data_IF_651969309727
#
_entry.id   IF_651969309727
#
_cell.length_a   1.000
_cell.length_b   1.000
_cell.length_c   1.000
_cell.angle_alpha   90.00
_cell.angle_beta   90.00
_cell.angle_gamma   90.00
#
_symmetry.space_group_name_H-M   'P 1'
#
loop_
_entity.id
_entity.type
_entity.pdbx_description
1 polymer ?
#
# COMPACT_ATOMS: atom_id res chain seq x y z
N UNK A 1 -26.86 -13.23 2.24
CA UNK A 1 -27.12 -12.44 1.32
C UNK A 1 -26.57 -12.00 -0.24
N UNK A 2 -27.50 -11.56 -1.16
CA UNK A 2 -27.35 -12.41 -2.37
C UNK A 2 -26.05 -12.38 -2.99
N UNK A 3 -25.88 -13.32 -3.72
CA UNK A 3 -24.37 -13.63 -3.99
C UNK A 3 -24.48 -13.37 -5.81
N UNK A 4 -25.89 -12.60 -6.52
CA UNK A 4 -25.73 -12.25 -7.54
C UNK A 4 -25.59 -10.19 -7.53
N UNK A 5 -24.70 -9.79 -8.48
CA UNK A 5 -24.61 -8.59 -8.88
C UNK A 5 -25.79 -8.28 -9.52
N UNK A 6 -26.50 -7.27 -8.93
CA UNK A 6 -27.98 -6.32 -8.86
C UNK A 6 -27.80 -5.83 -10.68
N UNK A 7 -29.12 -5.38 -11.19
CA UNK A 7 -29.18 -4.77 -12.49
C UNK A 7 -28.41 -3.88 -12.28
N UNK A 8 -28.06 -2.83 -11.17
CA UNK A 8 -28.09 -1.42 -10.96
C UNK A 8 -26.54 -1.38 -11.11
N UNK A 9 -26.12 -2.53 -10.10
CA UNK A 9 -24.76 -2.83 -10.32
C UNK A 9 -24.21 -3.03 -11.31
N UNK A 10 -24.67 -4.20 -12.38
CA UNK A 10 -24.30 -4.37 -13.55
C UNK A 10 -24.38 -3.20 -14.45
N UNK A 11 -25.09 -2.22 -14.26
CA UNK A 11 -24.85 -1.11 -15.13
C UNK A 11 -23.55 -0.13 -14.76
N UNK A 12 -23.58 0.12 -14.03
CA UNK A 12 -22.74 1.06 -13.05
C UNK A 12 -21.59 0.32 -12.90
N UNK A 13 -20.84 -1.07 -13.05
CA UNK A 13 -19.85 -1.69 -13.43
C UNK A 13 -19.34 -2.47 -14.91
N UNK A 14 -20.47 -2.05 -15.41
CA UNK A 14 -20.29 -2.81 -16.82
C UNK A 14 -19.11 -2.34 -17.57
N UNK A 15 -18.17 -1.39 -17.53
CA UNK A 15 -16.99 -0.90 -18.01
C UNK A 15 -16.16 -1.88 -17.39
N UNK A 16 -15.96 -1.90 -16.21
CA UNK A 16 -14.97 -3.04 -15.02
C UNK A 16 -15.03 -4.55 -15.32
N UNK A 17 -16.42 -4.49 -15.17
CA UNK A 17 -16.72 -6.28 -15.43
C UNK A 17 -16.83 -6.44 -16.64
N UNK A 18 -16.54 -5.56 -18.02
CA UNK A 18 -15.77 -6.28 -18.92
C UNK A 18 -14.38 -6.41 -19.28
N UNK A 19 -13.80 -6.12 -18.15
CA UNK A 19 -12.23 -6.07 -18.18
C UNK A 19 -11.58 -7.65 -17.19
N UNK A 20 -12.34 -7.04 -16.09
CA UNK A 20 -12.06 -8.57 -15.29
C UNK A 20 -13.12 -9.40 -14.80
N UNK A 21 -14.04 -9.35 -15.07
CA UNK A 21 -15.07 -10.17 -15.66
C UNK A 21 -16.12 -10.35 -14.73
N UNK A 22 -17.56 -11.06 -14.04
CA UNK A 22 -18.14 -10.51 -13.33
C UNK A 22 -18.43 -11.82 -12.22
N UNK A 23 -17.01 -12.68 -12.04
CA UNK A 23 -16.83 -13.62 -10.97
C UNK A 23 -15.49 -12.42 -10.06
N UNK A 24 -14.92 -11.94 -10.73
CA UNK A 24 -13.99 -11.18 -9.76
C UNK A 24 -14.62 -9.92 -9.64
N UNK A 25 -15.48 -9.19 -10.29
CA UNK A 25 -16.20 -7.99 -9.61
C UNK A 25 -17.31 -8.92 -8.59
N UNK A 26 -17.59 -9.90 -8.47
CA UNK A 26 -18.42 -10.07 -7.22
C UNK A 26 -17.88 -10.39 -5.86
N UNK A 27 -16.24 -10.68 -5.58
CA UNK A 27 -15.09 -10.71 -5.18
C UNK A 27 -14.94 -9.15 -4.52
N UNK A 28 -14.73 -8.95 -5.55
CA UNK A 28 -14.43 -7.09 -5.06
C UNK A 28 -15.69 -6.64 -4.27
N UNK A 29 -16.44 -7.20 -4.61
CA UNK A 29 -18.29 -6.63 -4.39
C UNK A 29 -18.50 -7.03 -2.88
N UNK A 30 -17.61 -7.86 -2.50
CA UNK A 30 -18.12 -8.91 -1.04
C UNK A 30 -16.49 -8.88 0.15
N UNK A 31 -15.85 -7.57 -0.36
CA UNK A 31 -14.40 -7.18 0.58
C UNK A 31 -14.70 -6.34 1.15
N UNK A 32 -14.84 -6.49 2.71
CA UNK A 32 -14.33 -5.25 3.44
C UNK A 32 -13.02 -4.80 3.64
N UNK A 33 -12.92 -3.79 3.81
CA UNK A 33 -11.32 -3.09 3.52
C UNK A 33 -11.31 -2.51 4.66
N UNK A 34 -9.95 -2.60 5.53
CA UNK A 34 -9.74 -1.64 6.72
C UNK A 34 -8.80 -0.71 5.70
N UNK A 35 -8.65 0.25 5.63
CA UNK A 35 -7.47 1.41 5.80
C UNK A 35 -7.46 2.53 6.99
N UNK A 36 -5.93 2.12 7.17
CA UNK A 36 -5.71 3.00 8.79
C UNK A 36 -4.44 3.94 8.27
N UNK A 37 -4.80 5.42 8.66
CA UNK A 37 -4.12 6.54 8.87
C UNK A 37 -4.80 7.15 7.46
N UNK A 38 -5.12 8.64 7.76
CA UNK A 38 -6.12 9.51 7.09
C UNK A 38 -5.37 10.26 6.42
N UNK A 39 -4.52 10.51 5.13
CA UNK A 39 -3.70 11.31 4.45
C UNK A 39 -3.77 11.17 2.72
N UNK A 40 -3.07 11.94 2.17
CA UNK A 40 -3.13 12.29 1.00
C UNK A 40 -3.08 10.75 0.17
N UNK A 41 -2.15 10.07 0.58
CA UNK A 41 -2.48 8.68 0.31
C UNK A 41 -3.47 7.64 0.55
N UNK A 42 -4.14 7.55 1.34
CA UNK A 42 -5.36 7.11 1.49
C UNK A 42 -6.78 7.49 0.99
N UNK A 43 -6.68 8.72 1.21
CA UNK A 43 -8.06 9.34 -0.05
C UNK A 43 -7.90 9.08 -1.57
N UNK A 44 -6.66 8.70 -2.00
CA UNK A 44 -7.03 8.26 -3.45
C UNK A 44 -7.05 6.44 -3.10
N UNK A 45 -6.53 5.53 -2.19
CA UNK A 45 -6.80 4.57 -1.96
C UNK A 45 -8.42 4.21 -1.81
N UNK A 46 -8.88 5.00 -1.30
CA UNK A 46 -10.49 4.77 -0.79
C UNK A 46 -11.37 5.55 -1.98
N UNK A 47 -11.15 6.54 -2.32
CA UNK A 47 -11.71 7.09 -3.58
C UNK A 47 -11.48 5.69 -4.58
N UNK A 48 -10.39 5.14 -5.10
CA UNK A 48 -10.35 3.96 -6.45
C UNK A 48 -10.94 2.81 -5.61
N UNK A 49 -10.71 2.48 -4.36
CA UNK A 49 -12.05 1.26 -3.86
C UNK A 49 -13.42 1.26 -3.59
N UNK A 50 -13.69 2.61 -3.53
CA UNK A 50 -15.00 3.01 -2.89
C UNK A 50 -15.62 2.80 -4.89
N UNK A 51 -15.02 3.45 -5.63
CA UNK A 51 -15.56 3.19 -6.99
C UNK A 51 -15.24 2.07 -8.10
N UNK A 52 -14.55 1.32 -7.57
CA UNK A 52 -14.34 -0.23 -7.65
C UNK A 52 -15.58 -0.88 -7.25
N UNK A 53 -16.31 -0.35 -6.11
CA UNK A 53 -17.75 -1.29 -5.52
C UNK A 53 -17.33 -2.24 -4.84
N UNK A 54 -16.37 -2.31 -3.95
CA UNK A 54 -15.76 -2.85 -2.66
C UNK A 54 -17.16 -2.62 -1.70
N UNK A 55 -17.20 -3.86 -0.61
CA UNK A 55 -18.51 -4.20 0.48
C UNK A 55 -18.19 -3.02 1.39
N UNK A 56 -17.87 -2.66 1.90
CA UNK A 56 -17.18 -2.23 2.93
C UNK A 56 -15.73 -1.33 2.79
N UNK A 57 -15.45 -0.03 2.93
CA UNK A 57 -14.18 0.55 3.66
C UNK A 57 -14.50 1.16 5.34
N UNK A 58 -13.64 0.53 6.40
CA UNK A 58 -13.24 1.18 7.76
C UNK A 58 -12.21 2.21 7.51
N UNK A 59 -12.41 3.16 8.20
CA UNK A 59 -11.58 4.57 8.34
C UNK A 59 -10.87 4.54 9.93
N UNK A 60 -9.99 4.18 9.93
CA UNK A 60 -9.13 3.90 11.31
C UNK A 60 -8.13 5.01 11.14
N UNK A 61 -8.72 6.61 11.63
CA UNK A 61 -7.78 7.06 12.34
C UNK A 61 -8.03 7.83 13.88
N UNK A 62 -7.12 8.25 14.70
CA UNK A 62 -6.95 8.98 15.90
C UNK A 62 -6.77 10.48 15.65
N UNK A 63 -6.38 11.02 14.78
CA UNK A 63 -5.73 12.17 14.47
C UNK A 63 -6.85 12.99 14.21
N UNK A 64 -6.99 14.85 14.55
CA UNK A 64 -7.73 15.48 14.23
C UNK A 64 -7.31 16.34 12.97
N UNK A 65 -8.13 17.17 12.21
CA UNK A 65 -7.39 17.57 10.49
C UNK A 65 -7.03 18.85 11.34
N UNK A 66 -5.93 18.99 10.77
CA UNK A 66 -5.22 20.33 10.66
C UNK A 66 -4.75 20.92 9.52
N UNK A 67 -4.49 22.17 9.35
CA UNK A 67 -4.36 23.11 8.10
C UNK A 67 -3.73 22.53 7.33
N UNK A 68 -2.25 21.60 7.21
CA UNK A 68 -1.80 21.56 6.44
C UNK A 68 -2.20 20.13 5.77
N UNK A 69 -3.34 19.49 6.34
CA UNK A 69 -4.17 18.35 5.91
C UNK A 69 -4.63 18.62 4.63
N UNK A 70 -5.38 20.06 4.44
CA UNK A 70 -6.37 20.66 3.44
C UNK A 70 -5.54 20.64 2.08
N UNK A 71 -4.27 20.67 2.26
CA UNK A 71 -2.76 21.20 1.03
C UNK A 71 -2.98 20.04 0.25
N UNK A 72 -3.46 18.08 0.69
CA UNK A 72 -3.03 17.53 0.01
C UNK A 72 -4.27 16.29 0.39
N UNK A 73 -5.21 16.46 0.95
CA UNK A 73 -6.15 16.02 1.65
C UNK A 73 -7.63 16.16 0.57
N UNK A 74 -8.12 15.72 -0.36
CA UNK A 74 -9.06 16.36 -0.87
C UNK A 74 -10.39 15.72 -0.27
N UNK A 75 -10.09 14.89 0.38
CA UNK A 75 -11.81 14.94 1.19
C UNK A 75 -12.38 16.24 2.13
N UNK A 76 -11.21 16.74 2.47
CA UNK A 76 -10.95 17.86 3.75
C UNK A 76 -11.50 19.27 3.11
N UNK A 77 -12.27 19.44 4.22
CA UNK A 77 -12.55 21.09 3.79
C UNK A 77 -12.14 22.34 4.56
N UNK A 78 -12.08 23.33 4.77
CA UNK A 78 -11.70 24.29 5.96
C UNK A 78 -12.41 24.38 7.11
N UNK A 79 -14.16 23.45 6.84
CA UNK A 79 -15.02 23.45 7.85
C UNK A 79 -14.40 22.20 9.07
N UNK A 80 -13.71 21.36 8.44
CA UNK A 80 -12.88 20.35 8.76
C UNK A 80 -12.08 20.29 9.88
N UNK A 81 -11.28 21.09 9.82
CA UNK A 81 -10.29 21.65 10.98
C UNK A 81 -10.80 21.38 12.25
N UNK A 82 -9.63 20.81 13.06
CA UNK A 82 -9.76 20.17 14.85
C UNK A 82 -11.14 18.83 14.76
N UNK A 83 -11.85 18.51 13.44
CA UNK A 83 -12.32 17.40 13.51
C UNK A 83 -11.40 16.33 13.42
N UNK A 84 -12.04 14.79 13.67
CA UNK A 84 -11.06 13.96 13.36
C UNK A 84 -10.92 13.26 12.15
N UNK A 85 -9.82 12.50 11.52
CA UNK A 85 -9.65 12.33 10.06
C UNK A 85 -10.63 12.00 9.62
N UNK A 86 -10.88 10.14 10.35
CA UNK A 86 -11.30 9.48 9.54
C UNK A 86 -12.89 10.15 9.55
N UNK A 87 -13.50 10.42 10.67
CA UNK A 87 -15.28 11.10 10.53
C UNK A 87 -14.79 11.66 9.75
N UNK A 88 -14.43 13.13 9.60
CA UNK A 88 -14.45 13.96 7.98
C UNK A 88 -14.30 13.27 7.05
N UNK A 89 -13.45 12.56 6.47
CA UNK A 89 -13.47 12.00 5.34
C UNK A 89 -14.38 10.84 4.94
N UNK A 90 -15.18 10.18 5.72
CA UNK A 90 -16.28 9.23 5.50
C UNK A 90 -17.47 9.83 4.71
N UNK A 91 -17.87 11.23 4.84
CA UNK A 91 -19.02 11.77 3.68
C UNK A 91 -19.09 12.07 2.71
N UNK A 92 -17.61 12.06 2.15
CA UNK A 92 -17.28 12.24 0.69
C UNK A 92 -16.87 10.59 -0.21
N UNK A 93 -16.72 9.83 0.58
CA UNK A 93 -16.62 8.62 0.60
C UNK A 93 -17.92 7.84 -0.23
N UNK A 94 -18.88 8.19 0.83
CA UNK A 94 -20.50 7.50 1.20
C UNK A 94 -21.24 7.76 -0.33
N UNK A 95 -20.93 9.74 -0.22
CA UNK A 95 -21.32 10.21 -1.99
C UNK A 95 -20.95 9.90 -3.05
N UNK A 96 -19.24 9.25 -3.32
CA UNK A 96 -19.01 8.71 -4.01
C UNK A 96 -19.34 7.37 -4.92
N UNK A 97 -19.62 6.85 -3.69
CA UNK A 97 -20.74 5.17 -3.54
C UNK A 97 -21.75 5.27 -2.86
N UNK A 98 -23.00 5.20 -2.96
CA UNK A 98 -23.78 4.95 -1.73
C UNK A 98 -23.77 3.40 -1.40
N UNK A 99 -23.24 2.67 -2.63
CA UNK A 99 -23.55 0.93 -2.36
C UNK A 99 -22.20 0.80 -1.02
N UNK A 100 -21.30 1.57 -0.96
CA UNK A 100 -20.11 1.39 -0.11
C UNK A 100 -20.60 1.34 1.07
N UNK A 101 -20.37 0.71 1.91
CA UNK A 101 -20.43 0.84 3.54
C UNK A 101 -19.27 1.39 4.33
N UNK A 102 -19.24 2.74 4.56
CA UNK A 102 -18.24 3.38 4.94
C UNK A 102 -18.39 3.30 6.90
N UNK A 103 -17.38 2.74 7.52
CA UNK A 103 -17.52 2.84 9.22
C UNK A 103 -16.30 3.68 9.10
N UNK A 104 -16.24 4.29 10.51
CA UNK A 104 -15.13 5.16 10.98
C UNK A 104 -14.84 4.50 12.61
N UNK A 105 -13.36 4.42 12.92
CA UNK A 105 -12.67 4.04 14.22
C UNK A 105 -11.74 5.07 14.48
N UNK A 106 -12.38 6.23 15.28
CA UNK A 106 -11.48 7.21 15.83
C UNK A 106 -10.42 7.01 16.82
N UNK A 107 -10.38 5.08 17.43
CA UNK A 107 -9.57 5.11 17.90
C UNK A 107 -7.75 4.77 17.92
N UNK A 108 -6.70 4.89 18.69
CA UNK A 108 -5.34 4.76 17.84
C UNK A 108 -5.09 3.06 17.28
N UNK A 109 -4.82 3.00 16.52
CA UNK A 109 -4.11 1.74 16.25
C UNK A 109 -3.27 1.15 16.92
N UNK A 110 -2.69 1.44 17.71
CA UNK A 110 -1.42 1.07 18.61
C UNK A 110 -2.50 0.12 19.77
N UNK A 111 -3.68 0.90 20.04
CA UNK A 111 -4.79 0.20 21.29
C UNK A 111 -5.94 -1.16 20.89
N UNK A 112 -5.75 -1.08 19.35
CA UNK A 112 -6.07 -2.68 18.69
C UNK A 112 -5.65 -3.72 19.01
N UNK A 113 -6.82 -4.32 19.52
CA UNK A 113 -6.19 -6.11 19.84
C UNK A 113 -6.26 -6.95 17.96
N UNK A 114 -5.22 -7.69 18.09
CA UNK A 114 -4.71 -8.70 16.85
C UNK A 114 -6.09 -8.79 16.13
N UNK A 115 -7.33 -9.88 16.87
CA UNK A 115 -8.47 -10.00 16.30
C UNK A 115 -9.32 -9.17 15.52
N UNK A 116 -9.10 -7.84 16.07
CA UNK A 116 -9.53 -6.64 15.07
C UNK A 116 -9.35 -6.93 13.64
N UNK A 117 -7.94 -6.68 13.37
CA UNK A 117 -7.16 -6.36 12.46
C UNK A 117 -7.96 -8.24 11.87
N UNK A 118 -7.52 -9.37 12.17
CA UNK A 118 -8.05 -10.97 11.45
C UNK A 118 -9.66 -10.10 10.80
N UNK A 119 -10.86 -9.60 11.36
CA UNK A 119 -12.07 -9.64 10.50
C UNK A 119 -12.09 -9.20 8.77
N UNK A 120 -10.95 -8.55 8.69
CA UNK A 120 -11.14 -7.61 7.46
C UNK A 120 -10.41 -8.63 6.12
N UNK A 121 -11.14 -8.37 5.01
CA UNK A 121 -10.99 -8.88 4.07
C UNK A 121 -9.47 -8.42 3.83
N UNK A 122 -9.04 -7.32 3.64
CA UNK A 122 -7.80 -6.31 3.37
C UNK A 122 -7.69 -5.51 4.42
N UNK A 123 -6.61 -5.26 5.22
CA UNK A 123 -5.79 -4.89 5.77
C UNK A 123 -4.49 -4.00 5.07
N UNK A 124 -4.87 -2.51 4.85
CA UNK A 124 -4.24 -1.19 4.14
C UNK A 124 -3.82 -0.48 5.20
N UNK A 125 -2.23 -0.49 5.87
CA UNK A 125 -1.76 0.78 6.59
C UNK A 125 -1.16 1.91 5.77
N UNK A 126 -0.99 2.93 6.08
CA UNK A 126 -0.82 4.56 5.62
C UNK A 126 -0.66 5.56 6.69
N UNK A 127 1.38 5.36 5.86
CA UNK A 127 2.16 6.32 7.11
C UNK A 127 2.06 5.83 8.81
N UNK A 128 2.18 4.79 8.65
CA UNK A 128 2.56 3.79 9.81
C UNK A 128 3.89 3.61 10.02
N UNK A 129 4.33 3.01 11.66
CA UNK A 129 5.60 3.31 11.51
C UNK A 129 6.09 1.28 11.72
N UNK A 130 7.39 1.18 11.26
CA UNK A 130 7.26 -0.18 11.42
C UNK A 130 7.00 -0.94 12.41
N UNK A 131 7.41 -0.73 13.97
CA UNK A 131 6.30 -1.75 14.69
C UNK A 131 5.27 -2.48 14.66
N UNK A 132 3.78 -1.29 14.36
CA UNK A 132 2.75 -1.41 14.09
C UNK A 132 2.38 -2.24 12.77
N UNK A 133 3.21 -2.04 11.60
CA UNK A 133 3.42 -2.53 10.21
C UNK A 133 3.78 -3.82 10.69
N UNK A 134 4.64 -3.85 11.46
CA UNK A 134 5.38 -5.43 11.73
C UNK A 134 4.48 -6.50 12.03
N UNK A 135 3.99 -5.88 13.37
CA UNK A 135 2.53 -6.80 14.17
C UNK A 135 1.26 -6.99 13.06
N UNK A 136 0.99 -6.17 12.60
CA UNK A 136 -0.22 -5.88 11.78
C UNK A 136 -0.06 -7.24 10.60
N UNK A 137 1.27 -6.83 9.69
CA UNK A 137 1.53 -8.02 8.97
C UNK A 137 1.22 -9.59 9.53
N UNK A 138 2.31 -10.03 10.65
CA UNK A 138 2.11 -11.23 11.21
C UNK A 138 0.99 -11.66 11.63
N UNK A 139 -0.10 -10.92 11.94
CA UNK A 139 -1.23 -11.48 12.76
C UNK A 139 -1.97 -11.69 10.97
N UNK A 140 -1.73 -10.76 9.90
CA UNK A 140 -2.50 -11.30 8.84
C UNK A 140 -2.09 -12.32 7.92
N UNK A 141 -0.44 -12.78 8.58
CA UNK A 141 0.03 -13.90 7.65
C UNK A 141 -0.55 -15.62 8.23
N UNK A 142 -1.20 -14.88 9.93
CA UNK A 142 -1.35 -16.02 10.81
C UNK A 142 -2.89 -16.35 10.41
N UNK A 143 -3.79 -15.71 9.67
CA UNK A 143 -5.09 -15.55 9.07
C UNK A 143 -5.06 -15.99 7.93
N UNK A 144 -4.13 -16.07 6.94
CA UNK A 144 -3.64 -16.07 5.52
C UNK A 144 -4.53 -14.99 4.71
N UNK A 145 -4.72 -13.50 5.01
CA UNK A 145 -4.88 -12.78 4.56
C UNK A 145 -4.53 -11.27 3.91
N UNK A 146 -4.84 -10.70 3.14
CA UNK A 146 -4.13 -9.54 2.03
C UNK A 146 -3.68 -8.79 3.48
N UNK A 147 -2.28 -8.76 3.43
CA UNK A 147 -1.85 -7.08 3.98
C UNK A 147 -1.13 -5.77 3.33
N UNK A 148 -1.44 -4.46 2.99
CA UNK A 148 -0.69 -3.91 2.69
C UNK A 148 -0.30 -2.87 3.46
N UNK A 149 0.62 -2.22 3.19
CA UNK A 149 1.15 -0.81 3.73
C UNK A 149 2.14 0.21 2.86
N UNK A 150 1.47 1.08 2.97
CA UNK A 150 2.52 2.41 1.87
C UNK A 150 2.26 3.74 2.67
N UNK A 151 3.46 4.10 2.10
CA UNK A 151 3.52 5.97 2.49
C UNK A 151 4.26 7.14 1.24
N UNK A 152 3.50 7.86 1.40
CA UNK A 152 4.54 8.79 0.58
C UNK A 152 5.19 10.19 1.14
N UNK A 153 6.46 10.62 0.69
CA UNK A 153 7.04 11.43 1.71
C UNK A 153 8.16 12.15 0.44
N UNK A 154 7.36 13.73 0.17
CA UNK A 154 8.10 14.58 -0.77
C UNK A 154 7.64 13.63 -1.92
N UNK A 155 9.47 14.11 -2.57
CA UNK A 155 8.77 13.24 -4.65
C UNK A 155 8.82 12.02 -4.17
N UNK A 156 8.41 10.97 -3.31
CA UNK A 156 8.80 9.70 -3.03
C UNK A 156 7.80 8.72 -2.74
N UNK A 157 7.40 7.60 -2.90
CA UNK A 157 6.44 6.74 -2.00
C UNK A 157 6.77 5.35 -2.48
N UNK A 158 6.02 4.66 -1.63
CA UNK A 158 6.36 2.98 -1.88
C UNK A 158 4.98 2.11 -1.23
N UNK A 159 4.97 0.94 -1.76
CA UNK A 159 3.97 0.27 -1.23
C UNK A 159 4.71 -1.58 -1.09
N UNK A 160 4.30 -1.57 0.15
CA UNK A 160 4.66 -2.95 0.77
C UNK A 160 3.15 -4.16 0.12
N UNK A 161 3.60 -5.55 -0.05
CA UNK A 161 2.08 -6.37 -0.54
C UNK A 161 3.05 -7.56 0.70
N UNK A 162 2.08 -7.96 1.16
CA UNK A 162 2.21 -9.54 1.80
C UNK A 162 0.84 -9.99 1.46
N UNK A 163 0.99 -10.86 0.48
CA UNK A 163 -0.66 -11.82 0.63
C UNK A 163 -0.92 -13.30 1.32
N UNK A 164 0.25 -13.37 2.03
CA UNK A 164 0.92 -14.58 2.14
C UNK A 164 1.13 -15.57 1.53
N UNK A 165 0.19 -16.59 1.36
CA UNK A 165 -0.09 -17.54 0.46
C UNK A 165 -1.34 -17.05 -0.81
N UNK A 166 -0.53 -16.63 -1.90
CA UNK A 166 -2.00 -15.90 -2.21
C UNK A 166 -1.87 -17.19 -4.17
N UNK A 167 -2.94 -17.40 -4.47
CA UNK A 167 -3.23 -17.66 -5.81
C UNK A 167 -4.04 -17.06 -6.54
N UNK A 168 -3.77 -16.89 -7.97
CA UNK A 168 -4.39 -15.83 -8.68
C UNK A 168 -4.31 -17.02 -10.36
N UNK A 169 -5.29 -16.68 -11.22
CA UNK A 169 -5.23 -17.55 -12.49
C UNK A 169 -4.77 -16.63 -13.72
N UNK A 170 -3.81 -17.09 -13.94
CA UNK A 170 -2.59 -16.76 -14.66
C UNK A 170 -3.61 -17.16 -16.33
N UNK A 171 -3.93 -16.11 -17.22
CA UNK A 171 -4.53 -16.57 -18.46
C UNK A 171 -3.36 -16.52 -19.83
N UNK A 172 -3.14 -17.30 -19.93
CA UNK A 172 -2.15 -17.83 -21.70
C UNK A 172 -2.95 -17.55 -22.47
N UNK A 173 -2.44 -16.88 -23.90
CA UNK A 173 -3.42 -16.62 -25.06
C UNK A 173 -2.22 -17.49 -25.97
N UNK A 174 -2.42 -18.61 -26.66
CA UNK A 174 -1.89 -18.99 -27.59
C UNK A 174 -2.43 -18.97 -29.04
N UNK A 175 -1.55 -19.11 -30.14
CA UNK A 175 -2.50 -19.31 -31.58
C UNK A 175 -2.47 -18.41 -32.38
N UNK A 176 -3.22 -18.34 -33.94
CA UNK A 176 -3.72 -17.22 -34.10
C UNK A 176 -4.35 -15.98 -33.77
N UNK A 177 -4.55 -14.78 -34.25
CA UNK A 177 -5.25 -13.87 -33.48
C UNK A 177 -6.49 -13.94 -33.78
N UNK A 178 -7.36 -14.64 -34.49
CA UNK A 178 -8.62 -14.49 -35.06
C UNK A 178 -9.01 -15.81 -33.97
N UNK A 179 -8.75 -17.28 -33.61
CA UNK A 179 -9.04 -17.77 -32.52
C UNK A 179 -8.03 -18.59 -31.84
N UNK A 180 -7.31 -17.68 -31.30
CA UNK A 180 -6.26 -18.20 -29.77
C UNK A 180 -7.25 -18.91 -28.76
N UNK A 181 -6.09 -20.19 -29.07
CA UNK A 181 -6.72 -20.99 -27.23
C UNK A 181 -5.92 -20.26 -26.06
N UNK A 182 -7.46 -19.70 -25.35
CA UNK A 182 -7.03 -19.55 -23.87
C UNK A 182 -6.97 -20.75 -22.74
N UNK A 183 -6.15 -20.37 -22.26
CA UNK A 183 -5.46 -21.59 -21.06
C UNK A 183 -5.34 -20.89 -19.83
N UNK A 184 -6.80 -21.16 -18.80
CA UNK A 184 -6.26 -20.60 -17.76
C UNK A 184 -5.57 -21.69 -16.24
N UNK A 185 -4.54 -21.09 -15.74
CA UNK A 185 -4.01 -21.86 -15.27
C UNK A 185 -3.96 -21.18 -13.94
N UNK A 186 -3.94 -21.91 -12.52
CA UNK A 186 -3.73 -21.01 -10.98
C UNK A 186 -2.39 -21.19 -10.74
N UNK A 187 -2.03 -20.27 -10.23
CA UNK A 187 -0.26 -20.13 -9.94
C UNK A 187 -0.72 -19.95 -8.60
N UNK A 188 -0.01 -20.19 -7.85
CA UNK A 188 0.26 -19.84 -5.91
C UNK A 188 2.03 -19.19 -6.04
N UNK A 189 1.40 -17.93 -5.46
CA UNK A 189 2.84 -17.29 -4.90
C UNK A 189 2.97 -17.03 -3.53
N UNK A 190 3.94 -17.45 -3.11
CA UNK A 190 4.85 -17.20 -1.10
C UNK A 190 5.11 -15.86 -1.20
N UNK A 191 4.70 -15.00 -0.26
CA UNK A 191 4.76 -13.71 -0.10
C UNK A 191 5.70 -13.50 1.10
N UNK A 192 7.23 -12.89 1.21
CA UNK A 192 7.99 -12.99 2.31
C UNK A 192 7.20 -11.91 3.45
N UNK A 193 7.56 -12.26 4.39
CA UNK A 193 6.91 -11.20 5.65
C UNK A 193 7.35 -9.67 5.39
N UNK A 194 7.10 -8.51 6.31
CA UNK A 194 7.93 -7.37 6.25
C UNK A 194 9.55 -7.62 6.48
N UNK A 195 9.41 -8.11 7.94
CA UNK A 195 10.74 -8.28 8.62
C UNK A 195 11.58 -9.30 7.81
N UNK A 196 11.06 -10.57 6.75
CA UNK A 196 11.97 -10.94 6.31
C UNK A 196 12.41 -10.53 4.38
N UNK A 197 11.78 -9.79 4.30
CA UNK A 197 11.91 -8.87 3.18
C UNK A 197 13.12 -7.50 3.42
N UNK A 198 13.56 -7.37 4.75
CA UNK A 198 14.36 -6.67 5.19
C UNK A 198 15.81 -7.06 5.20
N UNK A 199 15.42 -8.78 5.50
CA UNK A 199 16.49 -9.31 5.65
C UNK A 199 17.47 -9.91 4.62
N UNK A 200 16.56 -9.65 3.31
CA UNK A 200 17.46 -10.06 1.95
C UNK A 200 18.74 -9.99 1.67
N UNK A 201 19.20 -11.05 2.12
CA UNK A 201 21.28 -10.54 1.45
C UNK A 201 21.45 -10.73 0.17
N UNK A 202 22.22 -9.49 -0.12
CA UNK A 202 22.93 -9.32 -1.47
C UNK A 202 24.58 -9.15 -1.38
N UNK A 203 24.46 -10.49 -0.27
CA UNK A 203 26.22 -10.91 -0.08
C UNK A 203 26.60 -11.80 -1.74
N UNK A 204 27.67 -11.18 -2.68
CA UNK A 204 27.91 -11.76 -3.29
C UNK A 204 27.08 -11.56 -5.03
N UNK A 205 26.22 -10.81 -4.67
CA UNK A 205 25.48 -10.27 -5.61
C UNK A 205 25.67 -9.79 -6.99
N UNK A 206 25.91 -10.36 -8.22
CA UNK A 206 26.23 -10.00 -9.54
C UNK A 206 26.08 -8.72 -9.60
N UNK A 207 27.05 -7.98 -10.28
CA UNK A 207 26.60 -6.00 -10.94
C UNK A 207 25.02 -5.64 -11.14
N UNK A 208 24.72 -6.77 -12.49
CA UNK A 208 23.26 -6.80 -12.91
C UNK A 208 21.96 -7.09 -11.73
N UNK A 209 22.44 -7.99 -10.71
CA UNK A 209 21.13 -7.63 -9.52
C UNK A 209 21.29 -6.73 -8.77
N UNK A 210 22.73 -6.30 -8.23
CA UNK A 210 22.70 -4.67 -7.91
C UNK A 210 22.11 -3.96 -8.19
N UNK A 211 22.04 -4.04 -9.72
CA UNK A 211 21.24 -2.56 -10.71
C UNK A 211 19.66 -2.43 -10.31
N UNK A 212 19.43 -3.93 -9.84
CA UNK A 212 17.73 -3.27 -9.54
C UNK A 212 17.47 -2.94 -8.37
N UNK A 213 18.48 -3.16 -7.08
CA UNK A 213 18.10 -2.70 -5.77
C UNK A 213 18.95 -0.69 -6.09
N UNK A 214 17.73 -0.40 -6.40
CA UNK A 214 17.86 1.49 -6.79
C UNK A 214 18.10 1.97 -5.39
N UNK A 215 18.82 3.66 -5.32
CA UNK A 215 19.24 4.14 -3.82
C UNK A 215 17.45 4.23 -3.44
N UNK A 216 16.24 4.37 -3.98
CA UNK A 216 15.25 4.36 -3.21
C UNK A 216 14.96 3.22 -2.60
N UNK A 217 14.99 1.98 -2.93
CA UNK A 217 14.83 0.94 -2.08
C UNK A 217 15.62 0.73 -1.22
N UNK A 218 16.57 1.32 -0.92
CA UNK A 218 17.92 1.48 -0.17
C UNK A 218 17.17 2.56 1.18
N UNK A 219 16.82 3.70 0.32
CA UNK A 219 16.43 4.90 1.60
C UNK A 219 14.98 3.89 2.37
N UNK A 220 13.73 3.20 1.57
CA UNK A 220 13.07 2.76 2.22
C UNK A 220 13.59 1.67 3.30
N UNK A 221 14.17 0.85 3.15
CA UNK A 221 14.79 -0.08 4.33
C UNK A 221 15.20 0.66 5.70
N UNK A 222 16.43 1.96 4.79
CA UNK A 222 16.85 2.42 6.00
C UNK A 222 15.75 3.40 7.18
N UNK A 223 14.73 3.93 6.29
CA UNK A 223 13.62 4.26 6.66
C UNK A 223 12.93 3.58 7.95
N UNK A 224 12.76 2.34 7.49
CA UNK A 224 12.17 1.15 8.14
C UNK A 224 12.70 0.79 9.72
N UNK A 225 14.43 0.65 9.35
CA UNK A 225 15.32 0.58 10.30
C UNK A 225 15.46 1.50 11.57
N UNK A 226 15.15 2.34 11.11
CA UNK A 226 15.35 3.55 11.87
C UNK A 226 13.93 3.61 12.55
N UNK A 227 12.71 3.63 11.70
CA UNK A 227 11.38 3.28 12.54
C UNK A 227 11.63 2.19 13.60
N UNK A 228 12.02 1.20 13.15
CA UNK A 228 12.52 -0.06 14.40
C UNK A 228 12.57 0.43 15.30
N UNK A 229 14.04 0.99 15.50
CA UNK A 229 14.74 1.29 16.67
C UNK A 229 14.54 2.13 17.29
N UNK A 230 13.71 3.38 16.59
CA UNK A 230 13.52 4.13 17.56
C UNK A 230 11.63 4.61 18.01
N UNK A 231 11.01 3.77 17.44
CA UNK A 231 9.39 3.46 17.32
C UNK A 231 8.65 4.95 17.06
N UNK A 232 9.14 5.84 15.76
CA UNK A 232 8.54 6.43 15.31
C UNK A 232 9.14 7.16 14.30
N UNK A 233 8.12 7.99 13.53
CA UNK A 233 9.14 8.30 12.43
C UNK A 233 10.20 9.50 12.26
N UNK A 234 10.70 9.60 11.13
CA UNK A 234 11.89 10.16 10.82
C UNK A 234 11.25 12.26 11.41
N UNK A 235 11.84 13.19 11.95
CA UNK A 235 12.07 14.52 11.79
C UNK A 235 13.19 14.78 11.24
N UNK A 236 13.22 16.34 11.02
CA UNK A 236 13.77 17.36 10.13
C UNK A 236 15.61 17.13 11.18
N UNK A 237 15.62 16.74 12.50
CA UNK A 237 16.83 16.28 13.36
C UNK A 237 16.98 15.40 13.08
N UNK A 238 16.54 14.29 12.34
CA UNK A 238 17.31 13.06 12.43
C UNK A 238 18.32 12.78 11.31
N UNK A 239 18.38 13.48 10.18
CA UNK A 239 19.39 13.35 9.39
C UNK A 239 20.51 12.19 9.79
N UNK A 240 21.79 12.95 10.70
CA UNK A 240 22.09 12.18 11.24
C UNK A 240 22.45 10.76 11.81
N UNK A 241 21.05 10.40 12.44
CA UNK A 241 20.87 9.21 12.81
C UNK A 241 20.63 7.83 11.32
N UNK A 242 19.82 8.93 10.74
CA UNK A 242 20.03 7.66 9.70
C UNK A 242 20.53 7.50 8.84
N UNK A 243 22.11 8.37 8.50
CA UNK A 243 22.69 8.38 7.84
C UNK A 243 23.81 7.57 8.91
N UNK A 244 23.53 7.64 9.94
CA UNK A 244 24.72 5.99 10.88
C UNK A 244 23.73 5.23 10.59
N UNK A 245 22.33 4.83 10.74
CA UNK A 245 21.85 3.73 10.34
C UNK A 245 22.05 3.15 9.02
N UNK A 246 22.03 3.76 7.87
CA UNK A 246 22.69 3.00 6.58
C UNK A 246 23.69 2.13 6.63
N UNK A 247 24.92 2.90 7.18
CA UNK A 247 25.70 2.06 7.63
C UNK A 247 25.44 0.34 7.93
N UNK A 248 25.14 0.55 8.97
CA UNK A 248 24.90 -0.79 9.89
C UNK A 248 23.78 -1.54 9.22
N UNK A 249 22.82 -1.20 8.34
CA UNK A 249 21.88 -1.56 7.37
C UNK A 249 22.64 -2.06 6.05
N UNK A 250 23.34 -1.50 5.46
CA UNK A 250 24.12 -2.04 4.17
C UNK A 250 25.11 -3.28 4.37
N UNK A 251 25.60 -3.15 5.92
CA UNK A 251 26.60 -4.17 5.84
C UNK A 251 25.78 -5.68 6.33
N UNK A 252 24.87 -5.21 6.95
CA UNK A 252 23.82 -6.41 7.34
C UNK A 252 23.21 -7.25 6.19
N UNK A 253 23.16 -6.53 5.20
CA UNK A 253 22.74 -6.99 3.90
C UNK A 253 23.85 -7.36 2.71
N UNK A 254 24.92 -7.45 3.20
CA UNK A 254 26.15 -7.80 2.84
C UNK A 254 26.85 -6.79 1.70
N UNK A 255 26.24 -5.65 1.36
CA UNK A 255 26.77 -4.02 0.72
C UNK A 255 27.78 -3.54 1.47
N UNK A 256 28.63 -3.16 0.54
CA UNK A 256 30.10 -2.44 1.10
C UNK A 256 29.99 -1.53 -0.12
N UNK A 257 29.51 -0.73 -0.84
CA UNK A 257 29.50 -0.01 -1.74
C UNK A 257 28.27 1.03 -0.77
N UNK A 258 28.72 1.69 0.05
CA UNK A 258 27.85 2.92 0.71
C UNK A 258 27.29 4.08 0.12
N UNK A 259 27.95 3.93 -1.21
CA UNK A 259 27.53 4.97 -2.05
C UNK A 259 26.59 5.18 -3.09
N UNK A 260 25.78 3.77 -2.85
CA UNK A 260 24.65 3.41 -3.61
C UNK A 260 23.44 3.91 -2.53
N UNK A 261 23.45 4.86 -1.79
CA UNK A 261 22.75 5.80 -0.89
C UNK A 261 23.53 7.06 -0.48
N UNK A 262 23.05 7.78 -1.13
CA UNK A 262 23.67 9.32 -0.78
C UNK A 262 23.02 9.72 0.82
N UNK A 263 23.65 10.64 0.97
CA UNK A 263 23.57 11.24 2.54
C UNK A 263 22.54 12.36 2.24
N UNK A 264 22.90 12.80 1.44
CA UNK A 264 21.56 13.80 0.41
C UNK A 264 20.38 13.39 0.24
N UNK A 265 20.30 12.51 0.22
CA UNK A 265 19.04 11.57 -0.29
C UNK A 265 18.23 11.00 1.15
N UNK A 266 18.84 10.93 2.47
CA UNK A 266 18.58 10.79 3.76
C UNK A 266 18.08 12.27 4.63
N UNK A 267 19.17 13.15 4.21
CA UNK A 267 18.91 14.57 4.52
C UNK A 267 17.68 15.16 3.81
N UNK A 268 17.52 14.88 2.29
CA UNK A 268 16.11 14.75 2.31
C UNK A 268 14.83 14.42 2.95
N UNK A 269 15.17 12.91 2.87
CA UNK A 269 14.37 11.97 3.82
C UNK A 269 13.44 12.78 4.95
N UNK A 270 14.73 13.04 6.00
CA UNK A 270 14.61 13.93 6.99
C UNK A 270 13.64 15.18 6.82
N UNK A 271 14.20 15.98 6.02
CA UNK A 271 13.36 17.38 5.72
C UNK A 271 12.17 16.80 4.90
N UNK A 272 11.91 16.16 4.40
CA UNK A 272 10.54 16.02 3.76
C UNK A 272 9.39 14.66 3.95
N UNK A 273 9.96 14.26 5.42
CA UNK A 273 9.00 12.72 5.24
C UNK A 273 7.69 13.36 5.46
N UNK A 274 7.19 14.56 5.91
CA UNK A 274 5.71 14.45 6.32
C UNK A 274 5.26 15.43 5.45
N UNK A 275 6.16 15.49 4.38
CA UNK A 275 5.84 16.54 3.09
C UNK A 275 5.16 15.39 2.18
N UNK A 276 3.65 15.53 1.94
CA UNK A 276 2.51 15.16 1.23
C UNK A 276 1.87 15.78 0.31
N UNK A 277 2.80 15.15 -1.21
CA UNK A 277 2.71 15.97 -2.75
C UNK A 277 1.50 15.35 -3.10
N UNK A 278 0.18 15.92 -3.39
CA UNK A 278 -0.73 15.13 -3.68
C UNK A 278 -0.60 13.99 -5.48
N UNK A 279 0.19 14.97 -6.51
CA UNK A 279 0.33 14.22 -7.91
C UNK A 279 1.29 12.66 -7.54
N UNK A 280 2.27 12.67 -6.04
CA UNK A 280 2.68 11.58 -5.95
C UNK A 280 1.54 10.59 -4.82
N UNK A 281 1.09 10.99 -4.50
CA UNK A 281 -0.26 10.50 -3.76
C UNK A 281 -0.66 9.96 -4.75
N UNK A 282 -1.22 10.37 -5.71
CA UNK A 282 -2.56 9.62 -6.81
C UNK A 282 -1.29 9.17 -7.70
N UNK A 283 -0.39 8.94 -7.76
CA UNK A 283 0.19 7.73 -8.47
C UNK A 283 0.19 6.75 -7.63
N UNK A 284 0.96 6.67 -6.10
CA UNK A 284 0.90 5.44 -5.85
C UNK A 284 -0.38 4.71 -5.06
N UNK A 285 -1.26 6.05 -4.79
CA UNK A 285 -2.74 5.85 -4.53
C UNK A 285 -2.96 4.51 -5.81
N UNK A 286 -3.29 5.02 -6.81
CA UNK A 286 -3.64 4.55 -8.01
C UNK A 286 -2.85 2.99 -8.19
N UNK A 287 -1.86 2.94 -7.94
CA UNK A 287 -1.19 1.46 -8.05
C UNK A 287 -1.25 0.80 -7.00
N UNK A 288 -1.43 1.01 -5.71
CA UNK A 288 -1.93 0.66 -4.59
C UNK A 288 -2.99 0.11 -4.50
N UNK A 289 -4.12 0.87 -4.66
CA UNK A 289 -5.37 0.60 -4.69
C UNK A 289 -5.58 -0.33 -5.96
N UNK A 290 -5.40 -0.11 -6.80
CA UNK A 290 -5.41 -1.23 -8.57
C UNK A 290 -4.63 -2.83 -8.05
N UNK A 291 -3.97 -2.82 -7.13
CA UNK A 291 -3.31 -3.95 -6.47
C UNK A 291 -4.02 -4.84 -5.32
N UNK A 292 -4.34 -3.90 -4.56
CA UNK A 292 -5.44 -4.32 -3.64
C UNK A 292 -6.68 -5.17 -4.92
N UNK A 293 -7.58 -4.34 -5.67
CA UNK A 293 -8.09 -4.77 -6.64
C UNK A 293 -7.60 -6.44 -7.10
N UNK A 294 -6.75 -6.42 -7.70
CA UNK A 294 -5.79 -7.49 -8.32
C UNK A 294 -6.14 -8.70 -7.39
N UNK A 295 -5.64 -8.23 -5.98
CA UNK A 295 -5.50 -9.36 -4.81
C UNK A 295 -6.98 -10.10 -4.71
N UNK A 296 -7.97 -9.19 -4.73
CA UNK A 296 -9.45 -9.67 -4.48
C UNK A 296 -9.91 -10.43 -5.82
N UNK A 297 -9.80 -9.73 -7.38
CA UNK A 297 -10.20 -10.36 -8.59
C UNK A 297 -9.40 -11.78 -8.53
N UNK A 298 -7.98 -11.76 -8.67
CA UNK A 298 -7.38 -13.40 -8.32
C UNK A 298 -7.51 -13.59 -9.95
N UNK A 299 -6.82 -12.36 -10.57
CA UNK A 299 -6.62 -12.87 -12.19
C UNK A 299 -5.55 -12.77 -12.89
N UNK A 300 -4.53 -11.77 -11.88
CA UNK A 300 -3.12 -11.44 -12.23
C UNK A 300 -2.27 -11.66 -11.14
N UNK A 301 -0.91 -11.56 -11.54
CA UNK A 301 -0.11 -11.63 -10.38
C UNK A 301 -0.23 -9.88 -9.82
N UNK A 302 -0.04 -9.89 -8.45
CA UNK A 302 0.24 -8.86 -8.20
C UNK A 302 1.72 -8.01 -7.76
N UNK A 303 1.61 -7.11 -6.86
CA UNK A 303 3.44 -6.44 -6.51
C UNK A 303 4.10 -7.56 -5.58
N UNK A 304 4.91 -8.11 -6.02
CA UNK A 304 5.78 -8.77 -5.19
C UNK A 304 7.01 -9.11 -4.93
N UNK A 305 7.09 -7.86 -3.81
CA UNK A 305 6.45 -7.47 -2.87
C UNK A 305 6.60 -5.98 -2.39
N UNK A 306 7.67 -5.18 -3.30
CA UNK A 306 7.77 -3.90 -3.32
C UNK A 306 7.31 -3.34 -4.49
N UNK A 307 6.90 -2.23 -4.26
CA UNK A 307 6.82 -0.89 -5.28
C UNK A 307 7.37 0.18 -5.10
N UNK A 308 8.34 0.99 -5.62
CA UNK A 308 8.71 2.11 -5.34
C UNK A 308 8.71 2.90 -6.20
N UNK A 309 8.25 4.76 -5.93
CA UNK A 309 7.96 5.38 -7.22
C UNK A 309 9.04 7.22 -6.76
N UNK A 310 9.76 7.14 -7.79
CA UNK A 310 10.39 8.25 -7.56
C UNK A 310 9.89 8.97 -8.82
N UNK A 311 8.91 10.49 -8.03
CA UNK A 311 8.92 11.90 -8.69
C UNK A 311 9.53 12.28 -9.62
N UNK A 312 11.01 12.33 -9.11
CA UNK A 312 12.03 12.92 -10.08
C UNK A 312 12.15 12.55 -11.33
N UNK A 313 12.21 11.54 -11.38
CA UNK A 313 12.40 11.07 -12.61
C UNK A 313 11.17 10.11 -13.28
N UNK A 314 10.07 10.22 -12.70
CA UNK A 314 8.91 9.48 -12.69
C UNK A 314 8.81 7.34 -13.14
N UNK A 315 9.97 7.31 -12.27
CA UNK A 315 9.42 5.96 -12.35
C UNK A 315 9.56 5.19 -10.83
N UNK A 316 8.64 4.14 -11.77
CA UNK A 316 8.06 2.98 -10.78
C UNK A 316 8.78 1.93 -10.83
N UNK A 317 9.46 1.25 -9.66
CA UNK A 317 10.09 0.25 -9.85
C UNK A 317 9.49 -1.19 -8.80
N UNK A 318 9.31 -1.98 -9.34
CA UNK A 318 8.56 -3.38 -8.60
C UNK A 318 10.07 -4.20 -8.36
N UNK A 319 10.13 -4.61 -6.78
CA UNK A 319 11.56 -5.57 -6.92
C UNK A 319 10.48 -6.63 -5.42
N UNK A 320 11.28 -7.88 -6.03
CA UNK A 320 10.91 -9.18 -4.96
C UNK A 320 11.89 -9.19 -4.25
N UNK A 321 11.89 -8.86 -2.61
CA UNK A 321 13.01 -9.29 -1.86
C UNK A 321 12.50 -9.88 -1.11
#
# INVERSE_FOLDING_TARGET
MSTEITKDEAAIYDRQIRLWGPEAQKRIGQASILIAGMRALSDEVCKNLALAGVASITLLDHELVTEFDLGAQFFLTEENVGQNKAKASAPFIENLNPRVKVFVDQENINEKTDDYFESFTVVCLVHSNYNIMSRVDKVRRNVNKPFYAGDVFGWYGYIFCDLAEHTYVQVKKSGPSENPKVEHTPVTVNYPSLEDSLRKSWAGARPKELKKLSPLVLLVHVLLNFQKEHNRSPTESDAAALISSKKNYLESIGITDFNRLSDDLLEELASSYHAEIISVASIVGGILSQDIIRALARNELTIDNYYHFNAKDCTGTIIKL
#
